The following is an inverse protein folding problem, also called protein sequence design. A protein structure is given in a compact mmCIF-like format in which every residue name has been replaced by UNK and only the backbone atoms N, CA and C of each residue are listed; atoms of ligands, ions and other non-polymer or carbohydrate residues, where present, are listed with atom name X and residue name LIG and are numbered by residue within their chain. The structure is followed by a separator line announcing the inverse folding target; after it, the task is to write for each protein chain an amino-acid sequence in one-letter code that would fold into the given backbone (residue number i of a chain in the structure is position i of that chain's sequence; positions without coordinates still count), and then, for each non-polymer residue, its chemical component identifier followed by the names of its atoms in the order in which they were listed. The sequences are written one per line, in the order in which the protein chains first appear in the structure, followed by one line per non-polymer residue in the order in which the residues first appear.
data_IF_676102147296
#
_entry.id   IF_676102147296
#
_cell.length_a   1.000
_cell.length_b   1.000
_cell.length_c   1.000
_cell.angle_alpha   90.00
_cell.angle_beta   90.00
_cell.angle_gamma   90.00
#
_symmetry.space_group_name_H-M   'P 1'
#
loop_
_entity.id
_entity.type
_entity.pdbx_description
1 polymer ?
#
# COMPACT_ATOMS: atom_id res chain seq x y z
N UNK A 1 -49.31 29.75 26.13
CA UNK A 1 -48.58 29.78 24.87
C UNK A 1 -47.49 28.26 24.97
N UNK A 2 -47.38 28.05 23.93
CA UNK A 2 -47.26 26.49 23.10
C UNK A 2 -45.55 26.92 23.57
N UNK A 3 -44.63 25.45 24.10
CA UNK A 3 -43.89 24.85 23.42
C UNK A 3 -43.12 23.50 24.37
N UNK A 4 -43.56 22.62 23.96
CA UNK A 4 -42.83 21.40 24.20
C UNK A 4 -41.64 21.58 23.02
N UNK A 5 -40.74 20.82 24.19
CA UNK A 5 -39.11 19.97 23.61
C UNK A 5 -38.95 19.65 24.06
N UNK A 6 -39.40 17.88 23.49
CA UNK A 6 -38.32 16.66 23.78
C UNK A 6 -37.27 16.71 23.49
N UNK A 7 -36.31 16.41 24.42
CA UNK A 7 -34.84 15.86 23.92
C UNK A 7 -34.67 13.93 24.06
N UNK A 8 -35.40 13.64 23.01
CA UNK A 8 -34.61 11.89 22.80
C UNK A 8 -33.57 12.23 21.98
N UNK A 9 -32.27 11.86 22.53
CA UNK A 9 -31.54 11.68 22.15
C UNK A 9 -30.63 10.54 21.88
N UNK A 10 -31.44 9.06 21.24
CA UNK A 10 -30.59 8.34 20.98
C UNK A 10 -29.64 7.57 20.94
N UNK A 11 -29.38 6.70 21.68
CA UNK A 11 -27.97 5.64 21.89
C UNK A 11 -27.44 5.70 20.12
N UNK A 12 -26.58 5.89 19.82
CA UNK A 12 -25.57 5.37 18.64
C UNK A 12 -24.38 4.81 19.10
N UNK A 13 -24.35 3.80 20.16
CA UNK A 13 -23.86 2.79 19.63
C UNK A 13 -23.48 2.38 18.27
N UNK A 14 -22.18 2.84 17.96
CA UNK A 14 -22.04 2.64 16.45
C UNK A 14 -20.65 1.62 16.61
N UNK A 15 -20.96 0.10 17.17
CA UNK A 15 -20.55 -1.10 16.90
C UNK A 15 -19.46 -0.91 15.58
N UNK A 16 -18.23 -1.80 15.36
CA UNK A 16 -17.27 -1.79 14.39
C UNK A 16 -17.96 -2.07 12.30
N UNK A 17 -17.09 -1.23 11.75
CA UNK A 17 -17.13 -1.41 10.87
C UNK A 17 -15.73 -1.29 10.03
N UNK A 18 -14.29 -2.37 9.99
CA UNK A 18 -13.35 -2.12 9.41
C UNK A 18 -13.12 -1.49 7.53
N UNK A 19 -14.20 -0.34 7.66
CA UNK A 19 -14.25 -0.17 6.24
C UNK A 19 -12.56 0.93 5.55
N UNK A 20 -12.21 -0.53 4.55
CA UNK A 20 -11.87 -0.32 3.51
C UNK A 20 -11.72 1.13 3.22
N UNK A 21 -9.75 1.03 3.20
CA UNK A 21 -9.68 2.36 2.52
C UNK A 21 -10.19 3.77 1.93
N UNK A 22 -10.56 4.66 2.68
CA UNK A 22 -11.00 5.92 1.83
C UNK A 22 -10.91 6.67 3.05
N UNK A 23 -9.78 6.90 3.03
CA UNK A 23 -9.79 8.61 3.29
C UNK A 23 -8.68 9.91 2.30
N UNK A 24 -9.00 10.12 1.52
CA UNK A 24 -8.49 10.97 0.33
C UNK A 24 -7.87 12.25 0.64
N UNK A 25 -7.06 12.76 0.13
CA UNK A 25 -7.18 14.18 -0.45
C UNK A 25 -6.38 15.01 0.85
N UNK A 26 -4.89 15.49 0.74
CA UNK A 26 -4.58 16.64 0.62
C UNK A 26 -2.96 16.01 0.28
N UNK A 27 -3.03 16.84 -1.79
CA UNK A 27 -2.26 16.90 -2.47
C UNK A 27 -1.36 17.96 -2.04
N UNK A 28 -0.55 17.81 -0.68
CA UNK A 28 0.82 18.52 -0.50
C UNK A 28 2.20 17.86 -0.18
N UNK A 29 2.94 17.35 -0.14
CA UNK A 29 4.12 16.94 0.30
C UNK A 29 4.14 16.46 1.91
N UNK A 30 3.29 15.35 2.15
CA UNK A 30 2.61 15.45 3.20
C UNK A 30 4.28 14.85 4.14
N UNK A 31 5.05 14.91 5.39
CA UNK A 31 5.90 14.76 5.50
C UNK A 31 5.62 13.50 6.25
N UNK A 32 6.58 12.48 5.61
CA UNK A 32 6.68 11.02 6.44
C UNK A 32 5.60 10.45 7.56
N UNK A 33 4.63 10.09 7.91
CA UNK A 33 4.12 9.77 8.99
C UNK A 33 4.32 8.16 9.20
N UNK A 34 4.90 8.15 9.89
CA UNK A 34 5.78 6.69 10.46
C UNK A 34 4.16 5.90 10.62
N UNK A 35 3.67 6.43 11.40
CA UNK A 35 2.33 5.56 11.94
C UNK A 35 1.17 5.37 10.32
N UNK A 36 1.50 5.88 9.76
CA UNK A 36 0.56 6.11 8.47
C UNK A 36 1.21 5.08 7.57
N UNK A 37 2.37 5.11 7.37
CA UNK A 37 3.56 3.91 6.48
C UNK A 37 3.00 2.58 7.53
N UNK A 38 3.59 2.62 8.27
CA UNK A 38 3.53 0.96 9.04
C UNK A 38 1.60 0.75 8.49
N UNK A 39 0.80 1.33 9.09
CA UNK A 39 -0.21 0.37 8.68
C UNK A 39 -0.35 0.01 6.87
N UNK A 40 -0.30 0.78 6.16
CA UNK A 40 -0.12 0.02 4.67
C UNK A 40 0.63 -1.03 5.08
N UNK A 41 1.90 -0.70 5.51
CA UNK A 41 2.82 -2.20 5.47
C UNK A 41 2.17 -3.54 6.03
N UNK A 42 0.82 -3.49 7.40
CA UNK A 42 0.51 -3.93 8.06
C UNK A 42 -0.46 -4.98 6.96
N UNK A 43 -1.73 -3.74 6.12
CA UNK A 43 -2.28 -3.73 5.24
C UNK A 43 -1.82 -4.82 3.74
N UNK A 44 -0.29 -4.48 3.59
CA UNK A 44 -0.13 -5.24 2.35
C UNK A 44 0.04 -6.36 3.06
N UNK A 45 0.79 -7.04 3.87
CA UNK A 45 1.50 -7.72 4.62
C UNK A 45 0.21 -9.22 4.44
N UNK A 46 -0.75 -8.31 4.92
CA UNK A 46 -2.30 -9.06 5.02
C UNK A 46 -2.86 -9.40 3.30
N UNK A 47 -2.72 -8.74 2.76
CA UNK A 47 -3.07 -8.68 1.42
C UNK A 47 -2.00 -9.67 0.45
N UNK A 48 -0.84 -9.64 1.03
CA UNK A 48 0.48 -10.70 -0.16
C UNK A 48 0.69 -11.87 0.40
N UNK A 49 0.37 -12.34 1.78
CA UNK A 49 0.38 -13.10 2.26
C UNK A 49 -0.43 -14.40 1.38
N UNK A 50 -1.49 -14.40 1.54
CA UNK A 50 -2.24 -15.27 0.44
C UNK A 50 -1.87 -15.54 -1.13
N UNK A 51 -1.01 -14.75 -1.11
CA UNK A 51 -0.52 -15.56 -2.53
C UNK A 51 0.69 -15.39 -2.95
N UNK A 52 1.62 -15.33 -1.94
CA UNK A 52 3.27 -15.31 -1.68
C UNK A 52 3.64 -15.63 -0.34
N UNK A 53 4.93 -16.07 -0.59
CA UNK A 53 5.64 -16.69 0.73
C UNK A 53 6.05 -15.26 2.10
N UNK A 54 6.26 -15.35 2.65
CA UNK A 54 5.72 -14.57 3.84
C UNK A 54 6.98 -13.74 3.98
N UNK A 55 7.92 -14.69 3.88
CA UNK A 55 9.51 -13.65 4.19
C UNK A 55 9.49 -13.10 2.45
N UNK A 56 9.20 -13.31 1.08
CA UNK A 56 9.02 -12.38 0.29
C UNK A 56 8.10 -11.20 0.80
N UNK A 57 6.74 -11.35 1.36
CA UNK A 57 5.98 -9.97 1.44
C UNK A 57 7.00 -9.34 2.64
N UNK A 58 7.48 -9.78 3.71
CA UNK A 58 8.56 -9.21 4.46
C UNK A 58 9.55 -8.14 3.73
N UNK A 59 10.29 -9.25 3.25
CA UNK A 59 11.26 -8.41 2.41
C UNK A 59 11.09 -7.28 1.63
N UNK A 60 9.58 -7.18 0.32
CA UNK A 60 9.04 -6.03 -0.20
C UNK A 60 9.10 -4.98 0.55
N UNK A 61 8.49 -5.25 2.09
CA UNK A 61 8.22 -4.06 3.35
C UNK A 61 9.99 -3.56 3.44
N UNK A 62 10.66 -4.18 4.25
CA UNK A 62 12.22 -3.56 4.08
C UNK A 62 12.53 -3.20 2.79
N UNK A 63 12.42 -3.15 1.98
CA UNK A 63 12.41 -2.21 0.89
C UNK A 63 11.81 -1.04 0.21
N UNK A 64 10.54 -1.56 0.97
CA UNK A 64 10.12 0.21 0.99
C UNK A 64 10.47 1.04 1.85
N UNK A 65 11.23 0.56 3.15
CA UNK A 65 11.66 1.37 4.47
C UNK A 65 13.12 2.07 3.93
N UNK A 66 13.74 1.26 3.25
CA UNK A 66 14.32 1.53 2.31
C UNK A 66 14.50 3.09 1.65
N UNK A 67 13.66 2.92 0.79
CA UNK A 67 14.01 3.55 -0.81
C UNK A 67 12.73 4.61 -0.88
N UNK A 68 11.43 4.37 0.07
CA UNK A 68 10.17 5.05 -0.40
C UNK A 68 8.99 5.19 1.17
N UNK A 69 10.23 7.01 1.01
CA UNK A 69 9.26 7.59 2.73
C UNK A 69 8.36 8.03 2.19
N UNK A 70 7.72 8.07 1.22
CA UNK A 70 6.24 9.06 1.12
C UNK A 70 5.38 7.86 0.82
N UNK A 71 4.01 7.97 1.73
CA UNK A 71 2.97 7.01 2.08
C UNK A 71 1.87 6.79 0.45
N UNK A 72 2.16 7.62 -0.05
CA UNK A 72 1.47 7.55 -1.42
C UNK A 72 2.19 6.96 -2.43
N UNK A 73 3.70 6.91 -2.82
CA UNK A 73 4.57 6.35 -3.16
C UNK A 73 4.42 4.95 -2.79
N UNK A 74 4.56 4.83 -1.60
CA UNK A 74 4.17 3.20 -0.98
C UNK A 74 3.74 2.31 -1.39
N UNK A 75 1.99 3.11 -1.09
CA UNK A 75 0.60 2.33 -1.65
C UNK A 75 0.71 2.21 -3.40
N UNK A 76 1.61 2.82 -4.23
CA UNK A 76 2.07 2.79 -5.47
C UNK A 76 2.74 1.26 -5.64
N UNK A 77 3.63 1.26 -5.17
CA UNK A 77 5.06 0.14 -4.81
C UNK A 77 4.44 -0.91 -4.86
N UNK A 78 3.58 -0.90 -3.53
CA UNK A 78 2.97 -2.71 -3.29
C UNK A 78 1.58 -2.92 -3.86
N UNK A 79 0.61 -1.91 -4.94
CA UNK A 79 -0.29 -1.92 -5.78
C UNK A 79 0.73 -3.06 -7.05
N UNK A 80 1.81 -2.18 -7.53
CA UNK A 80 2.45 -3.11 -8.36
C UNK A 80 3.26 -4.50 -7.89
N UNK A 81 4.12 -4.78 -7.03
CA UNK A 81 4.31 -5.84 -6.16
C UNK A 81 2.94 -7.09 -6.60
N UNK A 82 1.93 -6.39 -5.84
CA UNK A 82 0.40 -7.65 -5.99
C UNK A 82 0.27 -7.82 -7.55
N UNK A 83 0.67 -6.83 -8.29
CA UNK A 83 0.20 -7.11 -9.71
C UNK A 83 -1.56 -6.63 -10.01
N UNK A 84 -1.59 -5.33 -8.80
CA UNK A 84 -2.72 -4.50 -9.30
C UNK A 84 -2.41 -3.16 -9.60
N UNK A 85 -2.11 -3.67 -10.92
CA UNK A 85 -1.57 -2.18 -12.14
C UNK A 85 -2.03 -1.17 -12.60
N UNK A 86 -3.67 -1.04 -12.84
CA UNK A 86 -4.98 -0.16 -12.66
C UNK A 86 -4.81 0.48 -11.51
N UNK A 87 -4.66 0.06 -9.88
CA UNK A 87 -4.81 1.07 -8.82
C UNK A 87 -3.16 2.01 -8.75
N UNK A 88 -2.66 1.52 -9.04
CA UNK A 88 -1.15 1.80 -9.02
C UNK A 88 -0.77 2.59 -10.33
N UNK A 89 -1.26 2.53 -11.78
CA UNK A 89 -0.90 3.45 -12.45
C UNK A 89 -2.25 4.63 -12.27
N UNK A 90 -3.15 4.81 -11.77
CA UNK A 90 -4.84 5.72 -11.28
C UNK A 90 -3.78 6.58 -10.63
N UNK A 91 -3.30 6.19 -9.32
CA UNK A 91 -2.72 6.71 -8.10
C UNK A 91 -1.59 7.39 -8.65
N UNK A 92 -0.64 6.92 -9.39
CA UNK A 92 0.83 7.43 -9.69
C UNK A 92 0.84 8.66 -11.03
N UNK A 93 -0.93 8.54 -11.64
CA UNK A 93 -1.08 9.64 -12.61
C UNK A 93 -1.55 11.11 -11.02
N UNK A 94 -1.59 10.86 -10.60
CA UNK A 94 -2.24 12.17 -9.52
C UNK A 94 -1.03 12.52 -9.04
N UNK A 95 0.23 12.01 -9.20
CA UNK A 95 1.55 12.81 -8.77
C UNK A 95 2.03 14.15 -9.45
N UNK A 96 2.36 14.65 -8.99
CA UNK A 96 2.73 16.17 -9.41
C UNK A 96 4.31 15.60 -10.56
N UNK A 97 4.52 16.31 -11.60
CA UNK A 97 5.86 15.61 -12.11
C UNK A 97 7.32 15.73 -11.64
N UNK A 98 7.48 16.40 -11.03
CA UNK A 98 8.73 16.62 -10.21
C UNK A 98 8.60 15.80 -9.29
N UNK A 99 7.46 15.63 -8.45
CA UNK A 99 7.45 14.18 -7.22
C UNK A 99 7.44 12.60 -8.19
N UNK A 100 7.03 12.75 -9.07
CA UNK A 100 7.34 11.40 -9.82
C UNK A 100 8.26 11.27 -10.92
N UNK A 101 9.12 12.77 -10.82
CA UNK A 101 10.49 11.98 -11.01
C UNK A 101 11.31 11.26 -10.28
N UNK A 102 11.26 12.17 -9.32
CA UNK A 102 12.00 11.56 -8.02
C UNK A 102 11.81 10.14 -7.50
N UNK A 103 10.32 10.16 -7.37
CA UNK A 103 9.66 8.29 -7.32
C UNK A 103 10.12 7.30 -8.35
N UNK A 104 10.34 7.87 -9.24
CA UNK A 104 11.27 7.15 -10.41
C UNK A 104 12.56 6.41 -10.16
N UNK A 105 12.99 7.55 -9.41
CA UNK A 105 14.68 7.00 -8.68
C UNK A 105 14.40 5.85 -7.95
N UNK A 106 13.39 6.59 -6.71
CA UNK A 106 13.04 5.42 -5.88
C UNK A 106 12.79 4.34 -5.89
N UNK A 107 12.20 4.38 -6.97
CA UNK A 107 11.14 2.57 -7.89
C UNK A 107 12.39 2.44 -8.37
N UNK A 108 13.47 2.64 -9.06
CA UNK A 108 14.39 1.85 -9.68
C UNK A 108 15.35 1.12 -8.58
N UNK A 109 15.58 1.99 -7.36
CA UNK A 109 16.39 1.54 -6.47
C UNK A 109 15.61 0.30 -5.60
N UNK A 110 14.31 0.82 -5.64
CA UNK A 110 13.34 -0.39 -4.81
C UNK A 110 13.71 -1.18 -5.94
N UNK A 111 13.08 -1.77 -6.92
CA UNK A 111 13.70 -2.91 -7.62
C UNK A 111 14.71 -3.29 -8.18
N UNK A 112 15.67 -2.81 -7.56
CA UNK A 112 17.67 -3.50 -8.02
C UNK A 112 17.23 -4.05 -6.68
N UNK A 113 16.93 -3.31 -5.47
CA UNK A 113 17.01 -4.16 -4.57
C UNK A 113 16.35 -5.70 -4.09
N UNK A 114 15.18 -5.60 -4.50
CA UNK A 114 14.08 -6.37 -4.83
C UNK A 114 14.93 -7.55 -5.59
N UNK A 115 14.86 -7.24 -6.74
CA UNK A 115 15.98 -8.42 -7.42
C UNK A 115 16.95 -9.12 -7.00
N UNK A 116 17.85 -8.49 -6.21
CA UNK A 116 18.75 -8.89 -5.58
C UNK A 116 18.79 -9.58 -4.03
N UNK A 117 17.80 -9.49 -3.32
CA UNK A 117 17.80 -8.93 -1.82
C UNK A 117 16.16 -10.25 -1.89
N UNK A 118 15.41 -10.29 -2.49
CA UNK A 118 13.59 -10.75 -2.44
C UNK A 118 13.51 -11.75 -3.13
N UNK A 119 14.20 -11.79 -4.64
CA UNK A 119 13.66 -12.54 -5.63
C UNK A 119 13.67 -14.04 -5.30
N UNK A 120 15.07 -14.14 -4.42
CA UNK A 120 15.13 -15.33 -3.72
C UNK A 120 13.60 -16.42 -3.14
N UNK A 121 12.95 -15.73 -2.68
CA UNK A 121 11.62 -15.83 -2.06
C UNK A 121 10.65 -15.92 -2.78
N UNK A 122 10.79 -15.80 -3.78
CA UNK A 122 9.91 -15.95 -5.18
C UNK A 122 9.53 -17.74 -5.18
N UNK A 123 8.23 -17.70 -5.53
CA UNK A 123 7.85 -19.15 -5.78
C UNK A 123 8.02 -19.48 -6.91
N UNK A 124 9.23 -20.42 -7.24
CA UNK A 124 9.78 -20.91 -8.41
C UNK A 124 9.06 -21.58 -9.32
N UNK A 125 7.93 -20.97 -9.97
CA UNK A 125 7.04 -21.71 -11.40
C UNK A 125 7.86 -23.15 -11.52
N UNK A 126 7.35 -24.37 -11.38
CA UNK A 126 8.76 -25.64 -11.58
C UNK A 126 8.69 -25.26 -13.57
N UNK A 127 9.94 -25.85 -14.18
CA UNK A 127 9.79 -25.58 -15.50
C UNK A 127 8.76 -26.67 -15.84
N UNK A 128 8.25 -26.09 -17.29
CA UNK A 128 7.49 -26.83 -18.03
C UNK A 128 8.14 -27.82 -18.18
N UNK A 129 7.34 -29.37 -17.43
CA UNK A 129 7.63 -30.42 -17.88
C UNK A 129 7.77 -30.81 -19.49
N UNK A 130 8.84 -31.44 -19.97
CA UNK A 130 8.86 -31.88 -21.22
C UNK A 130 7.87 -32.64 -21.68
N UNK A 131 7.10 -32.67 -22.62
CA UNK A 131 6.60 -33.71 -22.36
C UNK A 131 7.15 -35.44 -23.25
N UNK A 132 7.15 -36.24 -22.28
CA UNK A 132 8.39 -37.46 -22.79
C UNK A 132 7.97 -37.82 -24.14
#
# INVERSE_FOLDING_TARGET
MRRLILAATAASFIAAIPSAYAQGNDGAGQAPDPAQSKAIDEAYIAACSPKAPKELCSCLVAVADMHINDVTERQIFYAYTVGDYETARSQRAAIDPDRNMKFNIALQNAETMVHNECDKFRPRTPAPQKPQ
#
